data_IF_139556914331
#
_entry.id   IF_139556914331
#
_cell.length_a   1.000
_cell.length_b   1.000
_cell.length_c   1.000
_cell.angle_alpha   90.00
_cell.angle_beta   90.00
_cell.angle_gamma   90.00
#
_symmetry.space_group_name_H-M   'P 1'
#
loop_
_entity.id
_entity.type
_entity.pdbx_description
1 polymer ?
#
# COMPACT_ATOMS: atom_id res chain seq x y z
N UNK A 1 19.93 -0.76 -4.16
CA UNK A 1 19.35 0.35 -3.54
C UNK A 1 19.09 0.97 -4.76
N UNK A 2 17.90 1.29 -5.41
CA UNK A 2 17.52 1.85 -6.67
C UNK A 2 17.33 3.99 -6.23
N UNK A 3 18.26 4.67 -7.20
CA UNK A 3 18.81 5.82 -6.85
C UNK A 3 17.34 6.44 -6.92
N UNK A 4 16.55 6.49 -7.99
CA UNK A 4 14.83 7.01 -8.72
C UNK A 4 14.47 7.26 -7.51
N UNK A 5 14.02 6.27 -6.61
CA UNK A 5 13.01 6.24 -5.40
C UNK A 5 13.47 7.43 -4.71
N UNK A 6 14.94 7.61 -4.02
CA UNK A 6 15.50 8.74 -3.08
C UNK A 6 15.12 10.22 -4.12
N UNK A 7 15.76 9.95 -4.76
CA UNK A 7 15.28 11.12 -5.86
C UNK A 7 14.31 11.80 -6.19
N UNK A 8 12.70 10.81 -5.88
CA UNK A 8 11.50 11.76 -6.43
C UNK A 8 11.58 11.80 -5.01
N UNK A 9 11.28 11.11 -4.02
CA UNK A 9 11.12 12.26 -2.33
C UNK A 9 11.79 13.14 -2.36
N UNK A 10 13.19 13.67 -2.97
CA UNK A 10 13.97 14.74 -2.64
C UNK A 10 13.17 15.66 -4.00
N UNK A 11 13.05 15.35 -4.54
CA UNK A 11 11.94 16.32 -5.58
C UNK A 11 11.07 16.67 -5.34
N UNK A 12 9.76 16.14 -4.64
CA UNK A 12 8.81 16.12 -4.03
C UNK A 12 8.99 16.87 -2.72
N UNK A 13 10.44 17.01 -1.67
CA UNK A 13 10.54 18.19 -0.91
C UNK A 13 10.85 18.83 -0.93
N UNK A 14 11.53 19.22 -2.18
CA UNK A 14 11.82 20.69 -3.03
C UNK A 14 10.71 21.55 -3.23
N UNK A 15 10.00 20.92 -4.11
CA UNK A 15 8.83 21.39 -4.53
C UNK A 15 7.87 21.87 -3.28
N UNK A 16 7.83 21.03 -2.34
CA UNK A 16 7.11 21.58 -1.03
C UNK A 16 7.55 22.52 -0.56
N UNK A 17 9.16 23.27 -0.72
CA UNK A 17 9.69 24.14 -0.32
C UNK A 17 9.31 25.63 -1.16
N UNK A 18 8.60 25.40 -2.34
CA UNK A 18 8.49 26.41 -2.92
C UNK A 18 8.18 27.73 -2.82
N UNK A 19 7.77 28.80 -2.96
CA UNK A 19 6.56 30.26 -2.43
C UNK A 19 5.87 29.39 -3.15
N UNK A 20 5.47 29.31 -4.05
CA UNK A 20 4.28 29.18 -4.85
C UNK A 20 3.44 27.88 -3.96
N UNK A 21 4.04 26.91 -3.61
CA UNK A 21 3.69 25.92 -2.65
C UNK A 21 2.98 26.50 -1.61
N UNK A 22 4.31 26.90 -0.63
CA UNK A 22 3.61 27.56 0.67
C UNK A 22 2.10 28.28 0.46
N UNK A 23 2.20 29.62 -0.44
CA UNK A 23 0.48 30.10 -1.00
C UNK A 23 -0.21 29.32 -0.98
N UNK A 24 -0.11 27.84 -2.01
CA UNK A 24 -1.21 26.84 -1.99
C UNK A 24 -1.07 26.36 -0.71
N UNK A 25 -0.78 25.82 -0.22
CA UNK A 25 -0.84 25.46 1.67
C UNK A 25 -1.56 26.47 2.31
N UNK A 26 -1.20 27.78 2.52
CA UNK A 26 -2.09 28.58 2.98
C UNK A 26 -3.29 28.58 2.76
N UNK A 27 -3.36 28.64 1.65
CA UNK A 27 -4.96 28.81 0.81
C UNK A 27 -6.06 27.31 1.21
N UNK A 28 -5.06 25.96 1.15
CA UNK A 28 -5.50 24.83 1.98
C UNK A 28 -5.91 24.93 3.91
N UNK A 29 -5.13 25.49 4.34
CA UNK A 29 -5.36 25.62 5.68
C UNK A 29 -5.87 26.46 6.00
N UNK A 30 -6.20 27.60 5.38
CA UNK A 30 -7.48 28.72 5.69
C UNK A 30 -9.14 28.06 5.20
N UNK A 31 -9.16 27.18 4.22
CA UNK A 31 -9.83 26.70 4.28
C UNK A 31 -10.63 25.48 4.74
N UNK A 32 -9.58 24.36 5.15
CA UNK A 32 -10.01 23.56 6.28
C UNK A 32 -9.64 23.51 7.28
N UNK A 33 -10.46 23.03 7.78
CA UNK A 33 -11.02 23.35 9.64
C UNK A 33 -9.57 22.35 10.34
N UNK A 34 -9.41 21.13 9.94
CA UNK A 34 -8.29 20.39 10.19
C UNK A 34 -7.13 20.84 10.48
N UNK A 35 -7.18 21.57 9.01
CA UNK A 35 -5.60 22.42 8.81
C UNK A 35 -4.82 23.54 9.49
N UNK A 36 -5.84 24.00 9.56
CA UNK A 36 -5.80 25.60 10.20
C UNK A 36 -4.27 26.09 11.06
N UNK A 37 -4.36 25.14 11.85
CA UNK A 37 -2.89 24.86 12.71
C UNK A 37 -1.87 24.65 12.34
N UNK A 38 -1.62 24.38 11.11
CA UNK A 38 -0.21 24.29 10.94
C UNK A 38 0.48 25.28 10.26
N UNK A 39 1.71 26.09 10.26
CA UNK A 39 2.15 27.07 10.14
C UNK A 39 2.65 26.81 8.51
N UNK A 40 3.16 25.66 7.93
CA UNK A 40 3.89 25.62 6.87
C UNK A 40 3.69 23.79 6.98
N UNK A 41 4.10 23.44 5.31
CA UNK A 41 4.41 21.97 5.44
C UNK A 41 4.90 21.31 5.97
N UNK A 42 6.01 21.17 6.43
CA UNK A 42 6.99 20.57 7.11
C UNK A 42 6.05 20.28 8.60
N UNK A 43 5.94 21.64 9.39
CA UNK A 43 5.08 21.22 10.34
C UNK A 43 3.60 20.28 10.77
N UNK A 44 3.07 20.25 9.56
CA UNK A 44 1.97 18.78 9.10
C UNK A 44 2.95 17.69 8.53
N UNK A 45 3.84 17.68 8.16
CA UNK A 45 4.11 16.43 7.95
C UNK A 45 4.88 15.65 8.59
N UNK A 46 5.50 16.50 9.62
CA UNK A 46 6.06 15.92 11.03
C UNK A 46 5.05 15.56 12.19
N UNK A 47 3.60 16.26 12.06
CA UNK A 47 2.73 15.80 12.62
C UNK A 47 1.82 14.34 12.27
N UNK A 48 2.20 14.05 11.02
CA UNK A 48 1.80 13.02 10.38
C UNK A 48 2.32 12.06 10.64
N UNK A 49 3.98 11.85 10.31
CA UNK A 49 4.88 10.99 10.77
C UNK A 49 5.53 10.34 12.15
N UNK A 50 5.45 11.72 13.02
CA UNK A 50 6.08 11.42 14.42
C UNK A 50 4.87 10.78 15.16
N UNK A 51 5.28 9.96 16.26
CA UNK A 51 4.23 8.62 16.53
C UNK A 51 3.28 9.16 17.98
N UNK A 52 3.31 10.20 18.28
CA UNK A 52 2.51 11.03 18.87
C UNK A 52 1.41 11.42 19.39
N UNK A 53 0.72 11.19 17.99
CA UNK A 53 -0.69 11.94 18.01
C UNK A 53 -1.64 10.11 17.26
N UNK A 54 -3.07 10.60 18.22
CA UNK A 54 -3.84 9.61 17.82
C UNK A 54 -3.81 9.15 16.29
N UNK A 55 -4.20 7.66 16.13
CA UNK A 55 -4.34 7.40 14.84
C UNK A 55 -5.65 8.78 14.08
N UNK A 56 -7.00 8.07 14.62
CA UNK A 56 -8.17 9.64 14.57
C UNK A 56 -7.78 10.66 14.03
N UNK A 57 -6.74 11.33 14.42
CA UNK A 57 -6.27 12.47 14.68
C UNK A 57 -5.13 12.72 13.34
N UNK A 58 -4.48 11.65 13.16
CA UNK A 58 -3.71 11.98 11.74
C UNK A 58 -4.83 11.23 10.65
N UNK A 59 -5.78 10.48 10.43
CA UNK A 59 -6.25 10.24 9.69
C UNK A 59 -7.99 11.54 9.71
N UNK A 60 -8.03 12.34 10.26
CA UNK A 60 -8.79 13.28 9.66
C UNK A 60 -7.56 14.72 8.94
N UNK A 61 -6.24 14.50 9.16
CA UNK A 61 -5.58 15.27 8.37
C UNK A 61 -6.12 14.70 7.06
N UNK A 62 -5.57 13.58 6.58
CA UNK A 62 -5.25 12.79 5.51
C UNK A 62 -6.62 12.85 5.00
N UNK A 63 -8.10 12.89 5.48
CA UNK A 63 -9.14 13.11 5.09
C UNK A 63 -9.26 14.10 4.47
N UNK A 64 -9.33 15.79 4.90
CA UNK A 64 -9.00 16.81 4.20
C UNK A 64 -8.06 16.90 3.65
N UNK A 65 -6.74 16.05 3.41
CA UNK A 65 -5.68 16.45 2.43
C UNK A 65 -6.54 16.10 0.69
N UNK A 66 -7.19 14.62 1.21
CA UNK A 66 -7.99 13.82 -0.12
C UNK A 66 -8.96 14.82 -0.84
N UNK A 67 -9.66 15.28 0.24
CA UNK A 67 -10.77 16.24 -0.29
C UNK A 67 -10.20 17.19 -1.05
N UNK A 68 -9.10 18.40 -0.84
CA UNK A 68 -8.47 18.87 -1.43
C UNK A 68 -8.01 18.58 -2.89
N UNK A 69 -7.12 17.66 -2.94
CA UNK A 69 -6.87 16.57 -4.23
C UNK A 69 -7.34 16.43 -4.82
N UNK A 70 -8.90 16.13 -4.68
CA UNK A 70 -9.71 15.66 -5.42
C UNK A 70 -10.76 17.00 -5.92
N UNK A 71 -10.79 17.96 -5.48
CA UNK A 71 -11.07 19.42 -5.88
C UNK A 71 -10.58 19.79 -7.08
N UNK A 72 -9.84 19.73 -7.81
CA UNK A 72 -9.22 20.32 -8.89
C UNK A 72 -8.14 21.81 -8.32
N UNK A 73 -7.49 22.15 -9.52
CA UNK A 73 -6.60 23.25 -9.78
C UNK A 73 -5.62 23.08 -9.16
N UNK A 74 -4.87 24.35 -8.47
CA UNK A 74 -3.45 24.25 -8.19
C UNK A 74 -3.15 23.65 -6.68
N UNK A 75 -4.70 24.04 -5.93
CA UNK A 75 -4.50 23.56 -4.56
C UNK A 75 -4.61 21.83 -3.95
N UNK A 76 -4.72 21.15 -5.73
CA UNK A 76 -5.06 19.87 -5.41
C UNK A 76 -3.68 19.37 -5.90
N UNK A 77 -2.85 19.85 -6.44
CA UNK A 77 -1.37 19.49 -6.87
C UNK A 77 -0.17 19.28 -5.64
N UNK A 78 -0.91 20.48 -5.17
CA UNK A 78 -0.56 20.87 -3.54
C UNK A 78 -0.72 19.39 -2.64
N UNK A 79 -1.84 18.91 -2.25
CA UNK A 79 -2.18 18.48 -1.39
C UNK A 79 -2.07 16.99 -1.90
N UNK A 80 -2.12 16.60 -2.99
CA UNK A 80 -1.37 15.29 -3.85
C UNK A 80 -0.18 15.24 -3.57
N UNK A 81 0.65 16.15 -3.39
CA UNK A 81 2.43 16.39 -3.05
C UNK A 81 2.39 16.02 -1.69
N UNK A 82 1.36 16.63 -0.88
CA UNK A 82 1.81 16.35 0.64
C UNK A 82 1.04 14.90 0.96
N UNK A 83 0.05 14.62 0.26
CA UNK A 83 -0.32 13.08 0.18
C UNK A 83 0.83 11.98 0.65
N UNK A 84 1.61 12.56 -0.76
CA UNK A 84 2.82 11.40 -1.29
C UNK A 84 4.00 11.42 -0.17
N UNK A 85 3.79 12.85 0.53
CA UNK A 85 5.15 12.62 1.44
C UNK A 85 4.52 12.13 2.72
N UNK A 86 3.24 11.95 2.83
CA UNK A 86 3.16 11.90 4.01
C UNK A 86 3.01 10.50 4.26
N UNK A 87 2.44 9.62 3.21
CA UNK A 87 2.28 8.32 2.87
C UNK A 87 3.78 7.45 2.44
N UNK A 88 4.72 8.92 2.51
CA UNK A 88 6.24 7.84 2.11
C UNK A 88 6.75 6.82 2.87
N UNK A 89 6.60 7.02 3.77
CA UNK A 89 7.03 5.71 4.91
C UNK A 89 6.43 4.76 4.70
N UNK A 90 5.13 4.27 4.59
CA UNK A 90 4.50 3.38 4.20
C UNK A 90 4.54 2.53 2.71
N UNK A 91 4.82 3.72 1.57
CA UNK A 91 5.13 3.75 0.50
C UNK A 91 6.22 2.97 0.30
N UNK A 92 7.12 3.53 0.92
CA UNK A 92 8.97 2.51 0.92
C UNK A 92 8.60 1.16 1.46
N UNK A 93 8.06 1.49 2.40
CA UNK A 93 7.91 -0.22 3.48
C UNK A 93 7.19 -1.12 1.99
N UNK A 94 5.99 -0.53 1.44
CA UNK A 94 5.67 -1.13 0.01
C UNK A 94 6.32 -1.57 -0.97
N UNK A 95 6.83 -0.73 -1.17
CA UNK A 95 8.33 -0.86 -2.44
C UNK A 95 9.17 -2.31 -2.06
N UNK A 96 9.75 -2.22 -0.51
CA UNK A 96 10.73 -3.13 0.13
C UNK A 96 10.05 -4.10 -0.24
N UNK A 97 8.53 -4.35 0.20
CA UNK A 97 8.56 -6.06 0.42
C UNK A 97 8.24 -6.31 -1.46
N UNK A 98 7.90 -5.34 -2.22
CA UNK A 98 7.70 -5.63 -3.60
C UNK A 98 8.77 -6.06 -4.33
N UNK A 99 10.08 -5.73 -3.79
CA UNK A 99 11.73 -5.76 -4.27
C UNK A 99 11.71 -7.24 -3.61
N UNK A 100 11.09 -7.33 -2.57
CA UNK A 100 11.68 -8.73 -2.20
C UNK A 100 10.75 -9.71 -2.50
N UNK A 101 10.07 -9.65 -3.05
CA UNK A 101 8.76 -10.45 -3.51
C UNK A 101 9.02 -10.63 -4.98
N UNK A 102 10.25 -10.16 -5.54
CA UNK A 102 10.95 -10.08 -6.61
C UNK A 102 9.39 -9.71 -8.05
N UNK A 103 8.51 -8.56 -7.80
CA UNK A 103 7.40 -8.46 -8.55
C UNK A 103 8.00 -7.16 -9.63
N UNK A 104 9.02 -6.78 -9.82
CA UNK A 104 9.68 -6.29 -10.69
C UNK A 104 11.53 -5.57 -10.34
N UNK A 105 11.47 -4.71 -11.35
CA UNK A 105 12.79 -3.64 -11.01
C UNK A 105 12.72 -3.03 -9.77
N UNK A 106 13.52 -2.32 -9.54
CA UNK A 106 13.68 -1.51 -8.14
C UNK A 106 12.77 -0.02 -9.10
N UNK A 107 12.92 0.38 -10.45
CA UNK A 107 12.80 1.85 -10.80
C UNK A 107 11.24 1.47 -11.12
N UNK A 108 11.06 -0.17 -12.18
CA UNK A 108 9.73 -0.09 -12.61
C UNK A 108 8.38 0.22 -11.35
N UNK A 109 9.12 -0.86 -10.04
CA UNK A 109 8.38 -0.67 -9.05
C UNK A 109 8.01 0.66 -8.10
N UNK A 110 8.65 1.39 -8.38
CA UNK A 110 9.09 3.27 -7.85
C UNK A 110 7.91 4.20 -8.67
N UNK A 111 8.20 3.68 -10.05
CA UNK A 111 7.00 4.65 -10.79
C UNK A 111 6.10 3.88 -10.81
N UNK A 112 5.54 2.65 -10.81
CA UNK A 112 4.52 2.32 -10.72
C UNK A 112 3.69 2.51 -9.31
N UNK A 113 4.38 2.55 -7.99
CA UNK A 113 3.50 2.78 -6.66
C UNK A 113 3.26 4.27 -6.45
N UNK A 114 4.16 5.29 -7.48
CA UNK A 114 3.45 6.39 -7.50
C UNK A 114 2.14 6.57 -8.21
N UNK A 115 1.94 6.41 -9.58
CA UNK A 115 0.91 6.04 -10.22
C UNK A 115 -0.35 5.56 -9.65
N UNK A 116 0.23 4.55 -9.01
CA UNK A 116 -1.43 4.01 -8.26
C UNK A 116 -1.31 4.68 -6.99
N UNK A 117 -0.46 5.04 -6.28
CA UNK A 117 -0.77 6.37 -4.92
C UNK A 117 -1.70 7.50 -5.71
N UNK A 118 -0.72 8.11 -6.74
CA UNK A 118 -1.89 9.62 -7.43
C UNK A 118 -2.92 9.04 -7.35
N UNK A 119 -3.45 8.27 -8.18
CA UNK A 119 -4.57 7.40 -8.69
C UNK A 119 -5.40 7.48 -7.47
N UNK A 120 -5.37 6.09 -6.73
CA UNK A 120 -5.88 6.25 -5.48
C UNK A 120 -6.36 7.07 -4.66
N UNK A 121 -5.41 8.89 -4.73
CA UNK A 121 -5.57 9.26 -3.88
C UNK A 121 -7.01 10.14 -4.57
N UNK A 122 -6.78 10.28 -6.26
CA UNK A 122 -7.72 10.88 -6.49
C UNK A 122 -8.99 10.48 -6.59
N UNK A 123 -9.22 9.28 -6.77
CA UNK A 123 -10.38 8.34 -7.22
C UNK A 123 -10.73 7.72 -5.22
N UNK A 124 -10.03 8.17 -4.37
CA UNK A 124 -10.38 7.55 -2.97
C UNK A 124 -12.40 8.18 -2.82
N UNK A 125 -12.96 6.99 -2.56
CA UNK A 125 -14.58 6.94 -1.95
C UNK A 125 -14.56 7.57 -0.80
N UNK A 126 -14.35 8.48 0.05
CA UNK A 126 -14.60 9.00 0.84
C UNK A 126 -15.55 8.65 1.41
N UNK A 127 -16.82 8.51 1.24
CA UNK A 127 -17.56 7.91 2.32
C UNK A 127 -17.63 6.34 2.42
N UNK A 128 -16.62 5.56 2.10
CA UNK A 128 -17.01 4.23 2.14
C UNK A 128 -15.47 4.33 2.80
N UNK A 129 -14.46 4.62 2.84
CA UNK A 129 -13.30 4.60 3.55
C UNK A 129 -13.13 5.36 4.75
N UNK A 130 -13.03 4.28 5.80
CA UNK A 130 -12.83 4.98 7.12
C UNK A 130 -10.88 5.33 7.46
N UNK A 131 -9.88 4.62 6.78
CA UNK A 131 -8.86 4.67 7.43
C UNK A 131 -7.66 5.29 5.99
N UNK A 132 -7.88 6.69 5.18
CA UNK A 132 -6.94 6.61 4.39
C UNK A 132 -5.85 5.90 4.04
N UNK A 133 -4.76 6.28 4.89
CA UNK A 133 -3.27 5.55 4.87
C UNK A 133 -3.31 4.04 4.52
N UNK A 134 -3.83 3.51 5.21
CA UNK A 134 -3.93 1.62 5.37
C UNK A 134 -4.38 1.80 4.61
N UNK A 135 -5.83 2.06 4.07
CA UNK A 135 -6.70 1.95 2.32
C UNK A 135 -5.42 1.91 1.07
N UNK A 136 -5.13 3.16 0.96
CA UNK A 136 -4.21 3.02 -0.02
C UNK A 136 -3.30 2.37 0.32
N UNK A 137 -2.36 2.35 0.79
CA UNK A 137 -1.34 1.50 0.74
C UNK A 137 -1.63 -0.20 1.14
N UNK A 138 -2.55 -0.30 1.87
CA UNK A 138 -2.41 -2.19 1.16
C UNK A 138 -3.67 -2.27 -0.34
N UNK A 139 -4.14 -1.17 -0.77
CA UNK A 139 -4.98 -2.03 -2.04
C UNK A 139 -3.87 -1.28 -2.97
N UNK A 140 -2.53 -0.10 -2.87
CA UNK A 140 -1.48 -0.39 -3.97
C UNK A 140 -0.42 -1.46 -4.12
N UNK A 141 -0.45 -1.93 -2.73
CA UNK A 141 0.20 -3.32 -2.24
C UNK A 141 -0.25 -4.73 -3.35
N UNK A 142 -1.70 -4.58 -2.92
CA UNK A 142 -2.76 -5.50 -3.50
C UNK A 142 -2.37 -5.49 -4.84
N UNK A 143 -2.92 -4.60 -5.56
CA UNK A 143 -2.95 -4.33 -6.98
C UNK A 143 -1.22 -4.89 -7.51
N UNK A 144 -0.77 -3.94 -7.06
CA UNK A 144 0.92 -4.19 -7.47
C UNK A 144 1.13 -6.41 -7.40
N UNK A 145 1.07 -6.50 -6.59
CA UNK A 145 0.81 -8.30 -6.15
C UNK A 145 -0.14 -8.94 -7.29
N UNK A 146 -1.12 -8.40 -7.00
CA UNK A 146 -1.99 -8.89 -8.54
C UNK A 146 -1.85 -8.66 -10.10
N UNK A 147 -1.11 -7.65 -10.39
CA UNK A 147 -0.86 -7.63 -11.65
C UNK A 147 0.29 -8.44 -12.20
N UNK A 148 1.30 -8.54 -11.26
CA UNK A 148 2.39 -9.55 -11.50
C UNK A 148 2.10 -11.05 -11.72
N UNK A 149 1.01 -11.27 -10.99
CA UNK A 149 0.23 -12.78 -10.62
C UNK A 149 -0.26 -12.62 -11.97
N UNK A 150 -0.75 -12.14 -12.53
CA UNK A 150 -1.68 -12.03 -14.22
C UNK A 150 -0.86 -12.26 -14.65
N UNK A 151 0.92 -11.56 -15.23
CA UNK A 151 1.56 -11.58 -15.95
C UNK A 151 2.03 -12.86 -16.02
N UNK A 152 2.85 -13.44 -15.05
CA UNK A 152 3.09 -14.66 -14.71
C UNK A 152 2.37 -15.76 -15.06
N UNK A 153 0.83 -15.84 -15.08
CA UNK A 153 0.03 -16.62 -15.15
C UNK A 153 -0.08 -16.49 -16.89
N UNK A 154 0.23 -15.24 -17.40
CA UNK A 154 -0.31 -15.19 -18.77
C UNK A 154 0.69 -15.60 -19.89
N UNK A 155 2.17 -15.32 -19.03
CA UNK A 155 3.53 -16.07 -19.43
C UNK A 155 3.51 -17.50 -19.47
N UNK A 156 3.03 -18.26 -18.14
CA UNK A 156 2.88 -19.52 -18.07
C UNK A 156 2.28 -20.22 -19.07
N UNK A 157 0.89 -19.48 -19.24
CA UNK A 157 0.15 -20.30 -20.53
C UNK A 157 0.52 -19.74 -22.15
N UNK A 158 1.51 -18.85 -22.22
CA UNK A 158 2.20 -18.78 -23.66
C UNK A 158 3.57 -19.89 -23.68
N UNK A 159 4.44 -20.21 -22.82
CA UNK A 159 5.50 -21.01 -22.95
C UNK A 159 4.79 -22.53 -23.01
N UNK A 160 3.87 -22.95 -22.66
CA UNK A 160 2.97 -24.13 -22.73
C UNK A 160 2.78 -24.43 -24.49
N UNK A 161 3.54 -23.73 -25.06
CA UNK A 161 3.28 -23.51 -26.99
C UNK A 161 4.88 -23.65 -27.40
N UNK A 162 5.55 -24.67 -26.85
CA UNK A 162 6.70 -24.66 -27.62
C UNK A 162 7.56 -26.38 -27.10
N UNK A 163 6.84 -27.08 -28.79
CA UNK A 163 7.03 -28.30 -28.66
C UNK A 163 8.93 -29.12 -28.35
N UNK A 164 9.40 -28.00 -28.44
CA UNK A 164 10.98 -28.60 -28.97
C UNK A 164 11.97 -28.46 -27.40
N UNK A 165 11.76 -27.78 -26.57
CA UNK A 165 12.12 -27.57 -25.07
C UNK A 165 12.58 -28.58 -24.06
N UNK A 166 14.00 -28.67 -24.43
CA UNK A 166 14.35 -30.15 -23.55
C UNK A 166 14.86 -29.54 -21.84
N UNK A 167 13.88 -30.31 -20.76
CA UNK A 167 14.20 -29.72 -19.56
C UNK A 167 15.86 -29.97 -19.08
N UNK A 168 16.84 -28.33 -18.78
CA UNK A 168 17.85 -28.51 -18.42
C UNK A 168 17.26 -28.14 -16.90
N UNK A 169 17.94 -29.52 -16.05
CA UNK A 169 18.15 -29.61 -14.55
C UNK A 169 18.87 -28.19 -14.18
N UNK A 170 18.59 -27.29 -13.21
CA UNK A 170 19.30 -26.34 -13.10
C UNK A 170 19.20 -25.91 -11.71
N UNK A 171 19.60 -26.52 -10.37
CA UNK A 171 19.26 -26.74 -9.28
C UNK A 171 19.11 -25.53 -8.50
N UNK A 172 17.33 -25.43 -8.43
CA UNK A 172 17.29 -23.99 -7.38
C UNK A 172 17.73 -24.31 -5.73
N UNK A 173 18.96 -23.65 -5.69
CA UNK A 173 19.21 -23.26 -4.25
C UNK A 173 18.03 -22.85 -3.55
N UNK A 174 17.54 -23.51 -2.24
CA UNK A 174 16.51 -23.27 -1.51
C UNK A 174 17.01 -21.78 -0.52
N UNK A 175 16.11 -21.02 -0.83
CA UNK A 175 15.55 -20.02 0.76
C UNK A 175 14.36 -20.62 1.62
N UNK A 176 14.48 -21.84 2.27
CA UNK A 176 13.56 -22.86 2.34
C UNK A 176 12.70 -22.63 3.11
N UNK A 177 13.35 -21.73 4.66
CA UNK A 177 13.18 -21.99 5.84
C UNK A 177 12.28 -21.05 6.36
N UNK A 178 11.59 -19.62 5.66
CA UNK A 178 11.21 -18.93 5.56
C UNK A 178 9.06 -18.89 5.94
N UNK A 179 9.03 -19.67 3.98
CA UNK A 179 7.32 -19.25 4.13
C UNK A 179 6.24 -20.27 5.21
N UNK A 180 7.34 -21.85 5.28
CA UNK A 180 6.64 -22.73 5.37
C UNK A 180 6.42 -21.86 7.71
N UNK A 181 7.48 -21.87 8.35
CA UNK A 181 7.47 -21.29 9.62
C UNK A 181 6.71 -19.73 9.37
N UNK A 182 6.53 -19.42 9.02
CA UNK A 182 5.16 -18.24 8.60
C UNK A 182 3.67 -18.90 8.47
N UNK A 183 3.65 -20.05 7.83
CA UNK A 183 2.51 -20.84 7.37
C UNK A 183 1.62 -21.18 8.68
N UNK A 184 3.42 -22.46 9.57
CA UNK A 184 3.30 -22.61 10.91
C UNK A 184 2.77 -21.72 12.16
N UNK A 185 3.12 -20.74 12.18
CA UNK A 185 2.83 -19.34 12.76
C UNK A 185 1.37 -18.96 12.75
N UNK A 186 1.29 -18.96 11.95
CA UNK A 186 -0.29 -18.59 11.06
C UNK A 186 -1.26 -19.44 11.46
N UNK A 187 -1.36 -20.81 10.99
CA UNK A 187 -1.86 -21.95 11.82
C UNK A 187 -2.11 -22.04 12.98
N UNK A 188 -0.98 -21.53 14.09
CA UNK A 188 -1.32 -21.50 15.44
C UNK A 188 -2.21 -20.65 16.10
N UNK A 189 -2.27 -19.43 15.39
CA UNK A 189 -3.11 -17.87 15.97
C UNK A 189 -4.52 -18.29 14.97
N UNK A 190 -4.12 -18.22 14.40
CA UNK A 190 -5.65 -18.30 12.96
C UNK A 190 -6.21 -19.71 12.46
N UNK A 191 -6.00 -20.59 12.51
CA UNK A 191 -6.31 -22.32 12.13
C UNK A 191 -6.52 -22.19 10.92
N UNK A 192 -7.68 -22.65 10.27
CA UNK A 192 -8.03 -22.95 8.94
C UNK A 192 -7.79 -21.44 8.69
N UNK A 193 -8.04 -20.59 9.25
CA UNK A 193 -8.22 -19.02 8.20
C UNK A 193 -6.90 -18.54 7.98
N UNK A 194 -5.19 -19.77 8.09
CA UNK A 194 -4.34 -19.18 7.62
C UNK A 194 -3.65 -18.51 6.11
N UNK A 195 -4.21 -19.94 5.47
CA UNK A 195 -4.34 -20.08 3.77
C UNK A 195 -5.09 -18.51 3.62
N UNK A 196 -6.20 -18.51 4.10
CA UNK A 196 -7.04 -17.41 4.10
C UNK A 196 -6.15 -16.45 4.06
N UNK A 197 -5.20 -15.92 5.26
CA UNK A 197 -4.40 -14.83 5.70
C UNK A 197 -3.81 -14.63 4.83
N UNK A 198 -2.79 -15.46 4.77
CA UNK A 198 -1.58 -15.64 3.15
C UNK A 198 -2.14 -15.20 2.48
N UNK A 199 -3.29 -15.77 1.30
CA UNK A 199 -3.58 -15.20 0.31
C UNK A 199 -3.69 -14.38 0.22
N UNK A 200 -4.90 -13.40 1.04
CA UNK A 200 -5.06 -11.89 0.93
C UNK A 200 -4.18 -10.83 1.03
N UNK A 201 -3.11 -11.44 2.60
CA UNK A 201 -2.20 -10.36 2.94
C UNK A 201 -1.04 -10.71 2.44
N UNK A 202 -0.20 -11.49 1.79
CA UNK A 202 1.12 -11.93 1.35
C UNK A 202 0.89 -12.54 0.25
N UNK A 203 -0.33 -12.96 -0.80
CA UNK A 203 -0.31 -13.20 -1.94
C UNK A 203 -1.24 -12.05 -3.14
N UNK A 204 -2.05 -11.29 -2.25
CA UNK A 204 -2.45 -9.99 -2.84
C UNK A 204 -3.62 -10.08 -3.51
N UNK A 205 -4.61 -11.85 -3.22
CA UNK A 205 -5.89 -12.18 -3.77
C UNK A 205 -6.80 -11.18 -3.29
N UNK A 206 -8.23 -10.72 -4.00
CA UNK A 206 -9.27 -10.18 -3.41
C UNK A 206 -9.78 -11.29 -2.28
N UNK A 207 -10.85 -10.92 -1.29
CA UNK A 207 -11.78 -11.96 -0.48
C UNK A 207 -12.45 -12.63 -1.81
N UNK A 208 -12.83 -11.85 -2.68
CA UNK A 208 -13.83 -12.36 -3.64
C UNK A 208 -13.25 -13.51 -4.74
N UNK A 209 -11.86 -13.48 -5.22
CA UNK A 209 -11.47 -14.54 -5.62
C UNK A 209 -10.91 -15.75 -4.78
N UNK A 210 -10.52 -15.53 -3.79
CA UNK A 210 -10.42 -16.28 -2.57
C UNK A 210 -11.48 -17.28 -2.34
N UNK A 211 -12.68 -16.50 -2.21
CA UNK A 211 -14.20 -17.37 -1.90
C UNK A 211 -14.03 -18.10 -3.27
N UNK A 212 -14.21 -17.66 -4.43
CA UNK A 212 -14.76 -18.69 -5.79
C UNK A 212 -13.97 -19.74 -5.21
N UNK A 213 -12.17 -19.48 -5.10
CA UNK A 213 -11.25 -20.90 -5.38
C UNK A 213 -11.43 -21.75 -3.75
N UNK A 214 -11.63 -20.91 -3.08
CA UNK A 214 -12.27 -21.73 -1.60
C UNK A 214 -13.58 -22.67 -1.67
N UNK A 215 -14.54 -22.20 -2.85
CA UNK A 215 -15.87 -22.45 -2.36
C UNK A 215 -16.69 -21.78 -1.96
N UNK A 216 -16.53 -20.32 -0.77
CA UNK A 216 -17.05 -19.85 0.09
C UNK A 216 -17.60 -18.71 -0.59
N UNK A 217 -18.82 -18.09 0.15
CA UNK A 217 -19.44 -16.85 -0.57
C UNK A 217 -18.61 -15.73 -0.28
N UNK A 218 -18.41 -14.70 -1.01
CA UNK A 218 -17.28 -13.50 -0.62
C UNK A 218 -18.25 -12.88 0.85
N UNK A 219 -19.15 -12.83 0.94
CA UNK A 219 -19.52 -12.24 2.54
C UNK A 219 -18.71 -13.43 3.57
N UNK A 220 -18.87 -14.75 3.44
CA UNK A 220 -18.50 -15.66 4.16
C UNK A 220 -16.96 -15.34 4.64
N UNK A 221 -16.06 -15.52 3.08
CA UNK A 221 -14.71 -14.88 3.15
C UNK A 221 -14.24 -13.99 3.82
N UNK A 222 -14.91 -12.40 4.03
CA UNK A 222 -14.78 -11.33 4.23
C UNK A 222 -14.75 -11.48 5.60
N UNK A 223 -15.49 -11.63 6.63
CA UNK A 223 -16.53 -12.23 7.99
C UNK A 223 -15.32 -13.33 8.45
N UNK A 224 -14.69 -14.08 7.74
CA UNK A 224 -13.43 -15.18 8.16
C UNK A 224 -12.19 -14.44 8.00
N UNK A 225 -11.63 -13.91 7.30
CA UNK A 225 -10.59 -13.06 6.93
C UNK A 225 -10.75 -11.50 7.99
N UNK A 226 -11.77 -10.70 8.12
CA UNK A 226 -12.22 -10.11 9.59
C UNK A 226 -11.91 -10.45 11.34
N UNK A 227 -12.09 -11.35 11.22
CA UNK A 227 -11.77 -12.42 12.44
C UNK A 227 -9.94 -12.79 12.82
N UNK A 228 -9.72 -13.44 11.65
CA UNK A 228 -8.58 -13.98 11.73
C UNK A 228 -7.44 -12.93 11.87
N UNK A 229 -7.52 -11.33 11.01
CA UNK A 229 -6.50 -10.11 10.81
C UNK A 229 -6.73 -9.63 12.48
N UNK A 230 -7.98 -9.87 13.23
CA UNK A 230 -8.48 -9.27 14.31
C UNK A 230 -7.03 -10.21 15.62
N UNK A 231 -7.70 -11.38 15.32
CA UNK A 231 -7.07 -12.23 16.03
C UNK A 231 -5.31 -12.26 16.27
N UNK A 232 -4.92 -11.74 14.54
CA UNK A 232 -3.61 -11.92 14.40
C UNK A 232 -3.22 -9.88 15.34
N UNK A 233 -4.09 -9.32 15.11
CA UNK A 233 -3.66 -7.79 15.84
C UNK A 233 -3.65 -7.81 17.44
N UNK A 234 -4.65 -8.92 17.96
CA UNK A 234 -4.44 -9.17 19.28
C UNK A 234 -3.53 -9.42 19.96
N UNK A 235 -2.94 -10.83 19.17
CA UNK A 235 -1.17 -11.61 20.06
C UNK A 235 -0.25 -10.52 19.43
N UNK A 236 -0.26 -9.66 18.03
CA UNK A 236 0.47 -8.63 18.04
C UNK A 236 0.76 -7.47 19.26
N UNK A 237 -0.31 -6.84 19.97
CA UNK A 237 -0.50 -6.54 20.94
C UNK A 237 -0.13 -6.71 22.35
N UNK A 238 -0.18 -8.28 22.38
CA UNK A 238 0.17 -8.40 23.71
C UNK A 238 1.77 -9.19 23.66
N UNK A 239 2.45 -8.54 22.85
CA UNK A 239 3.76 -8.65 22.81
C UNK A 239 4.76 -7.31 22.85
N UNK A 240 3.80 -5.89 22.67
CA UNK A 240 4.10 -4.96 23.13
C UNK A 240 3.86 -3.80 24.17
#
# INVERSE_FOLDING_TARGET
MSIAWHEIRDHLMNSSSTLSFQHNFDAIRRSNVPLWRFGDPAALLDALHVGGRAPDDKNRLLVALVGVAQSGGETSDCALTLMLLALWPGLDAVRRRSIWRRIGTGDEVASEILARASEAIRCLDLQRVNWIAATILRNIERDLIRTRQREDRHQSLRSEADPDEIPTDGEVQSADDSPELLHGDLVRIVGSDADLVIRVAIDGFSQAEVASEMGLTEAATRKRYQRATRRLRDVLQEFR
#
